data_IF_815297535294
#
_entry.id   IF_815297535294
#
_cell.length_a   1.000
_cell.length_b   1.000
_cell.length_c   1.000
_cell.angle_alpha   90.00
_cell.angle_beta   90.00
_cell.angle_gamma   90.00
#
_symmetry.space_group_name_H-M   'P 1'
#
loop_
_entity.id
_entity.type
_entity.pdbx_description
1 polymer ?
#
# COMPACT_ATOMS: atom_id res chain seq x y z
N UNK A 1 -25.01 26.46 63.93
CA UNK A 1 -23.79 27.46 63.54
C UNK A 1 -23.74 27.85 62.02
N UNK A 2 -24.56 28.88 61.25
CA UNK A 2 -25.14 29.64 61.93
C UNK A 2 -23.08 30.89 61.72
N UNK A 3 -23.38 31.55 60.69
CA UNK A 3 -22.56 33.33 60.44
C UNK A 3 -22.62 33.52 59.04
N UNK A 4 -23.07 33.75 58.20
CA UNK A 4 -24.36 35.55 58.37
C UNK A 4 -22.76 36.70 57.97
N UNK A 5 -23.31 37.29 56.61
CA UNK A 5 -23.28 38.18 56.41
C UNK A 5 -21.35 39.13 56.65
N UNK A 6 -21.81 40.29 55.38
CA UNK A 6 -22.64 41.15 54.74
C UNK A 6 -22.16 41.47 53.57
N UNK A 7 -23.12 42.14 52.89
CA UNK A 7 -23.10 43.23 52.01
C UNK A 7 -23.19 44.45 52.65
N UNK A 8 -21.80 45.64 51.69
CA UNK A 8 -22.13 47.07 52.04
C UNK A 8 -20.82 47.67 51.00
N UNK A 9 -21.99 48.53 50.39
CA UNK A 9 -21.52 50.03 49.70
C UNK A 9 -20.27 50.14 48.69
N UNK A 10 -20.99 50.70 47.80
CA UNK A 10 -20.32 52.12 46.67
C UNK A 10 -19.54 52.98 47.46
N UNK A 11 -18.44 53.00 46.75
CA UNK A 11 -17.95 54.77 46.96
C UNK A 11 -16.65 54.75 45.61
N UNK A 12 -17.12 56.00 44.85
CA UNK A 12 -17.14 56.56 43.59
C UNK A 12 -15.25 56.45 43.94
N UNK A 13 -14.47 56.18 42.90
CA UNK A 13 -13.06 57.33 42.46
C UNK A 13 -12.81 57.20 41.44
N UNK A 14 -12.74 58.41 40.89
CA UNK A 14 -12.09 59.00 39.75
C UNK A 14 -10.63 59.16 39.98
N UNK A 15 -10.25 58.16 39.09
CA UNK A 15 -8.85 59.11 38.07
C UNK A 15 -8.67 58.35 37.14
N UNK A 16 -8.21 58.83 35.74
CA UNK A 16 -7.17 58.25 34.84
C UNK A 16 -7.13 57.43 33.88
N UNK A 17 -7.45 57.71 32.78
CA UNK A 17 -7.33 56.76 31.40
C UNK A 17 -5.67 56.41 31.46
N UNK A 18 -5.89 54.98 30.78
CA UNK A 18 -4.43 54.33 30.25
C UNK A 18 -5.08 53.84 28.78
N UNK A 19 -5.45 54.61 27.55
CA UNK A 19 -5.60 53.67 26.62
C UNK A 19 -4.81 52.53 26.39
N UNK A 20 -4.89 51.46 26.93
CA UNK A 20 -4.98 50.41 26.55
C UNK A 20 -4.92 49.68 25.10
N UNK A 21 -4.07 50.05 23.98
CA UNK A 21 -4.09 49.43 22.60
C UNK A 21 -3.84 47.59 22.97
N UNK A 22 -5.11 47.43 22.90
CA UNK A 22 -4.99 46.15 22.42
C UNK A 22 -4.14 45.35 21.67
N UNK A 23 -2.84 44.54 21.58
CA UNK A 23 -2.07 44.12 21.24
C UNK A 23 -2.70 42.73 20.97
N UNK A 24 -4.02 42.84 20.03
CA UNK A 24 -4.64 41.51 19.43
C UNK A 24 -3.13 40.53 18.78
N UNK A 25 -2.86 39.57 19.62
CA UNK A 25 -1.57 38.63 19.60
C UNK A 25 -2.79 38.09 18.55
N UNK A 26 -2.54 37.98 17.17
CA UNK A 26 -3.13 37.06 16.51
C UNK A 26 -2.18 35.78 16.58
N UNK A 27 -2.46 34.97 17.28
CA UNK A 27 -2.38 33.70 17.58
C UNK A 27 -2.51 32.87 15.87
N UNK A 28 -1.46 33.49 14.82
CA UNK A 28 -1.23 33.02 13.80
C UNK A 28 -1.24 31.08 14.92
N UNK A 29 -2.58 30.49 14.22
CA UNK A 29 -2.48 28.98 13.88
C UNK A 29 -1.18 29.03 13.13
N UNK A 30 -0.41 28.49 13.30
CA UNK A 30 0.62 27.87 12.38
C UNK A 30 0.05 26.81 12.05
N UNK A 31 -0.43 26.98 10.38
CA UNK A 31 -0.83 26.29 9.45
C UNK A 31 0.15 25.71 9.26
N UNK A 32 0.10 24.05 9.46
CA UNK A 32 0.89 23.25 8.78
C UNK A 32 1.29 23.17 6.91
N UNK A 33 2.83 23.38 7.05
CA UNK A 33 2.94 23.90 5.67
C UNK A 33 2.63 22.11 5.05
N UNK A 34 2.98 22.54 3.70
CA UNK A 34 2.80 21.27 2.56
C UNK A 34 4.39 20.91 3.01
N UNK A 35 4.61 19.38 2.97
CA UNK A 35 6.15 18.67 3.69
C UNK A 35 6.42 18.69 5.13
N UNK A 36 5.33 18.66 5.85
CA UNK A 36 5.85 19.07 7.15
C UNK A 36 4.73 17.25 7.98
N UNK A 37 4.55 16.21 6.57
CA UNK A 37 4.04 15.11 7.39
C UNK A 37 4.91 13.80 6.16
N UNK A 38 6.54 14.19 6.31
CA UNK A 38 7.41 12.97 5.62
C UNK A 38 7.87 11.98 6.61
N UNK A 39 7.37 10.69 6.10
CA UNK A 39 7.92 9.73 6.88
C UNK A 39 9.84 9.60 5.75
N UNK A 40 11.08 10.06 5.84
CA UNK A 40 11.75 10.02 5.39
C UNK A 40 13.70 9.47 5.80
N UNK A 41 14.25 8.69 4.58
CA UNK A 41 15.54 7.59 4.96
C UNK A 41 16.43 8.23 4.13
N UNK A 42 17.80 7.96 4.94
CA UNK A 42 18.95 8.47 3.92
C UNK A 42 19.52 7.03 3.00
N UNK A 43 18.92 5.92 3.60
CA UNK A 43 19.51 4.77 2.62
C UNK A 43 18.33 3.93 2.16
N UNK A 44 18.25 3.48 1.16
CA UNK A 44 17.62 2.16 0.75
C UNK A 44 16.43 0.80 2.24
N UNK A 45 15.84 0.61 1.91
CA UNK A 45 15.27 -0.35 2.57
C UNK A 45 16.35 -1.94 2.40
N UNK A 46 16.49 -2.50 3.42
CA UNK A 46 16.86 -3.82 3.67
C UNK A 46 15.87 -4.80 3.98
N UNK A 47 14.89 -4.49 4.75
CA UNK A 47 13.96 -4.78 4.97
C UNK A 47 12.73 -4.89 4.84
N UNK A 48 11.50 -5.69 4.79
CA UNK A 48 10.20 -5.62 4.55
C UNK A 48 9.67 -4.30 5.34
N UNK A 49 10.00 -4.70 6.30
CA UNK A 49 9.56 -3.41 7.95
C UNK A 49 10.23 -2.23 7.55
N UNK A 50 11.19 -1.67 6.61
CA UNK A 50 11.71 -0.80 6.38
C UNK A 50 10.64 -0.16 5.02
N UNK A 51 10.33 -0.76 4.35
CA UNK A 51 10.01 -0.45 2.97
C UNK A 51 8.80 0.92 3.26
N UNK A 52 8.71 1.52 2.43
CA UNK A 52 7.37 2.28 2.74
C UNK A 52 6.30 1.75 1.28
N UNK A 53 4.88 1.90 2.56
CA UNK A 53 3.85 1.32 2.20
C UNK A 53 3.04 2.78 1.02
N UNK A 54 2.46 2.46 -0.12
CA UNK A 54 1.59 3.13 -0.49
C UNK A 54 0.14 2.08 -1.11
N UNK A 55 -1.05 2.87 -0.89
CA UNK A 55 -2.21 1.41 -1.22
C UNK A 55 -3.40 2.36 -1.47
N UNK A 56 -3.97 1.93 -2.87
CA UNK A 56 -5.26 2.62 -2.75
C UNK A 56 -6.74 1.99 -2.43
N UNK A 57 -6.46 1.17 -1.37
CA UNK A 57 -7.78 0.49 -0.57
C UNK A 57 -7.67 -1.25 -1.17
N UNK A 58 -7.39 -1.01 -2.53
CA UNK A 58 -7.54 -2.67 -2.90
C UNK A 58 -6.05 -2.87 -3.54
N UNK A 59 -5.64 -2.03 -4.10
CA UNK A 59 -3.74 -2.18 -4.74
C UNK A 59 -2.66 -1.90 -3.43
N UNK A 60 -1.89 -2.72 -3.01
CA UNK A 60 -0.57 -1.97 -2.28
C UNK A 60 0.43 -2.71 -2.78
N UNK A 61 1.77 -1.57 -2.45
CA UNK A 61 2.86 -1.81 -2.63
C UNK A 61 3.57 -0.91 -1.12
N UNK A 62 4.56 -2.01 -1.40
CA UNK A 62 5.99 -1.64 -0.89
C UNK A 62 7.51 -1.71 -1.10
N UNK A 63 7.78 -0.24 -0.79
CA UNK A 63 8.57 0.64 -1.80
C UNK A 63 10.11 0.43 -1.38
N UNK A 64 10.73 -0.61 -1.63
CA UNK A 64 12.65 -0.85 -1.10
C UNK A 64 12.75 0.44 -1.15
N UNK A 65 12.89 1.42 -2.35
CA UNK A 65 14.33 2.67 -2.42
C UNK A 65 15.38 2.16 -3.37
N UNK A 66 15.88 0.96 -3.39
CA UNK A 66 16.98 0.17 -3.46
C UNK A 66 17.33 1.21 -5.46
N UNK A 67 18.88 1.53 -5.17
CA UNK A 67 19.46 2.25 -6.41
C UNK A 67 19.49 1.34 -7.92
N UNK A 68 20.48 0.40 -7.63
CA UNK A 68 20.98 -0.54 -8.86
C UNK A 68 19.43 -1.40 -8.72
N UNK A 69 18.81 -2.25 -7.89
CA UNK A 69 17.80 -3.03 -7.85
C UNK A 69 16.85 -2.58 -6.63
N UNK A 70 16.06 -1.93 -7.64
CA UNK A 70 14.32 -1.54 -6.93
C UNK A 70 13.47 -3.32 -6.27
N UNK A 71 12.90 -2.99 -5.39
CA UNK A 71 11.87 -4.07 -5.50
C UNK A 71 10.92 -3.35 -4.55
N UNK A 72 9.43 -3.95 -5.59
CA UNK A 72 8.45 -3.02 -4.94
C UNK A 72 7.71 -4.46 -4.82
N UNK A 73 7.46 -4.54 -3.39
CA UNK A 73 6.39 -6.13 -3.06
C UNK A 73 5.50 -5.51 -3.26
N UNK A 74 4.36 -5.95 -3.85
CA UNK A 74 3.15 -6.22 -4.23
C UNK A 74 1.72 -6.88 -3.48
N UNK A 75 1.02 -6.21 -3.45
CA UNK A 75 -0.52 -6.62 -2.28
C UNK A 75 -1.50 -6.41 -3.24
N UNK A 76 -3.02 -7.35 -3.81
CA UNK A 76 -4.20 -6.79 -3.86
C UNK A 76 -5.20 -7.75 -3.14
N UNK A 77 -6.16 -6.68 -2.58
CA UNK A 77 -6.83 -7.01 -1.01
C UNK A 77 -7.76 -8.26 -1.71
N UNK A 78 -7.75 -8.70 -2.08
CA UNK A 78 -8.70 -10.10 -2.90
C UNK A 78 -7.94 -11.25 -3.34
N UNK A 79 -6.35 -11.40 -2.95
CA UNK A 79 -5.41 -12.86 -3.27
C UNK A 79 -5.42 -13.41 -1.91
N UNK A 80 -6.19 -14.56 -1.93
CA UNK A 80 -6.27 -15.36 -0.81
C UNK A 80 -6.05 -16.66 -1.25
N UNK A 81 -5.81 -17.64 -0.45
CA UNK A 81 -6.13 -19.16 -0.28
C UNK A 81 -7.26 -19.28 0.09
N UNK A 82 -7.44 -20.56 0.18
CA UNK A 82 -8.80 -21.43 0.35
C UNK A 82 -9.59 -21.05 -0.28
N UNK A 83 -11.18 -21.55 0.47
CA UNK A 83 -12.92 -21.78 -0.13
C UNK A 83 -13.47 -21.29 0.43
N UNK A 84 -14.61 -20.80 -0.07
CA UNK A 84 -16.35 -20.74 1.15
C UNK A 84 -16.16 -22.25 2.47
N UNK A 85 -15.92 -22.28 3.36
CA UNK A 85 -15.88 -23.47 3.80
C UNK A 85 -17.23 -23.00 4.99
N UNK A 86 -18.24 -24.03 4.93
CA UNK A 86 -18.56 -23.83 6.38
C UNK A 86 -18.14 -24.41 7.91
N UNK A 87 -18.35 -23.35 8.51
CA UNK A 87 -17.53 -23.74 10.12
C UNK A 87 -18.40 -23.90 11.18
N UNK A 88 -19.83 -23.64 10.41
CA UNK A 88 -20.95 -23.88 11.88
C UNK A 88 -20.51 -25.39 12.05
N UNK A 89 -20.70 -25.68 13.46
CA UNK A 89 -20.92 -26.58 14.07
C UNK A 89 -22.33 -27.37 14.16
N UNK A 90 -23.12 -28.18 13.36
CA UNK A 90 -24.07 -28.69 13.97
C UNK A 90 -24.52 -29.16 14.92
N UNK A 91 -25.87 -28.69 14.96
CA UNK A 91 -26.54 -29.14 16.17
C UNK A 91 -25.56 -27.94 17.85
N UNK A 92 -24.96 -27.10 17.58
CA UNK A 92 -24.20 -26.33 18.31
C UNK A 92 -25.35 -25.73 19.38
N UNK A 93 -26.21 -24.99 18.89
CA UNK A 93 -27.66 -24.25 19.96
C UNK A 93 -28.12 -25.35 20.66
N UNK A 94 -28.14 -26.16 20.25
CA UNK A 94 -28.64 -27.37 21.50
C UNK A 94 -28.39 -27.74 22.65
N UNK A 95 -26.83 -26.81 22.72
CA UNK A 95 -25.91 -27.06 23.71
C UNK A 95 -25.83 -25.94 24.84
N UNK A 96 -26.82 -24.65 24.00
CA UNK A 96 -26.75 -23.35 24.59
C UNK A 96 -27.08 -23.48 26.17
N UNK A 97 -28.15 -23.76 25.88
CA UNK A 97 -29.06 -23.97 26.89
C UNK A 97 -28.24 -24.33 28.27
N UNK A 98 -28.00 -25.33 28.05
CA UNK A 98 -27.08 -26.67 29.17
C UNK A 98 -25.80 -25.54 29.38
N UNK A 99 -25.24 -24.98 28.78
CA UNK A 99 -23.48 -24.32 28.74
C UNK A 99 -23.98 -22.80 29.59
N UNK A 100 -25.31 -22.17 29.11
CA UNK A 100 -25.90 -21.38 30.67
C UNK A 100 -26.16 -21.62 31.64
N UNK A 101 -27.06 -22.73 32.24
CA UNK A 101 -26.78 -23.24 33.19
C UNK A 101 -25.76 -23.87 34.10
N UNK A 102 -25.01 -24.44 33.47
CA UNK A 102 -23.51 -24.46 33.78
C UNK A 102 -22.91 -23.27 34.55
N UNK A 103 -22.99 -22.37 33.48
CA UNK A 103 -22.23 -20.77 33.95
C UNK A 103 -23.25 -20.13 35.44
N UNK A 104 -24.41 -20.02 35.54
CA UNK A 104 -25.27 -19.64 36.38
C UNK A 104 -24.58 -20.19 37.96
N UNK A 105 -24.54 -21.76 37.43
CA UNK A 105 -24.52 -22.44 38.71
C UNK A 105 -22.68 -22.54 38.71
N UNK A 106 -22.00 -21.75 38.46
CA UNK A 106 -20.37 -21.72 38.89
C UNK A 106 -19.54 -22.84 38.45
N UNK A 107 -20.22 -23.39 37.37
CA UNK A 107 -19.60 -24.59 36.80
C UNK A 107 -18.61 -24.27 35.87
N UNK A 108 -17.95 -23.44 35.99
CA UNK A 108 -17.01 -23.05 34.58
C UNK A 108 -16.19 -24.10 33.45
N UNK A 109 -15.58 -24.90 34.09
CA UNK A 109 -14.70 -26.02 33.41
C UNK A 109 -15.88 -26.63 32.99
N UNK A 110 -16.89 -27.33 33.39
CA UNK A 110 -18.04 -28.06 33.08
C UNK A 110 -18.48 -27.06 31.30
N UNK A 111 -18.47 -26.09 31.63
CA UNK A 111 -19.49 -25.35 30.53
C UNK A 111 -18.15 -24.59 29.73
N UNK A 112 -16.88 -24.80 30.12
CA UNK A 112 -15.65 -24.52 28.65
C UNK A 112 -15.50 -25.97 28.29
N UNK A 113 -15.77 -27.55 28.69
CA UNK A 113 -15.59 -28.21 28.46
C UNK A 113 -16.95 -28.62 27.46
N UNK A 114 -17.91 -28.45 28.07
CA UNK A 114 -19.46 -28.51 26.64
C UNK A 114 -19.08 -27.54 25.41
N UNK A 115 -18.61 -26.16 26.06
CA UNK A 115 -18.35 -25.83 24.70
C UNK A 115 -17.16 -25.98 23.94
N UNK A 116 -16.32 -26.47 24.26
CA UNK A 116 -14.77 -26.89 23.47
C UNK A 116 -15.60 -28.09 22.80
N UNK A 117 -16.32 -29.30 22.98
CA UNK A 117 -16.57 -29.89 22.47
C UNK A 117 -17.51 -29.80 21.61
N UNK A 118 -18.63 -29.46 21.40
CA UNK A 118 -20.12 -29.28 21.36
C UNK A 118 -20.37 -28.06 20.56
N UNK A 119 -19.94 -26.82 20.52
CA UNK A 119 -20.27 -25.98 20.10
C UNK A 119 -19.04 -25.24 19.31
N UNK A 120 -17.62 -24.94 19.46
CA UNK A 120 -17.00 -24.98 18.40
C UNK A 120 -16.89 -25.90 16.90
N UNK A 121 -16.53 -24.65 16.15
CA UNK A 121 -16.86 -24.70 14.50
C UNK A 121 -15.44 -25.12 14.17
N UNK A 122 -15.75 -25.65 12.59
CA UNK A 122 -14.46 -26.34 12.35
C UNK A 122 -13.29 -25.84 12.39
N UNK A 123 -12.44 -26.12 12.93
CA UNK A 123 -10.78 -25.17 12.75
C UNK A 123 -9.92 -25.71 11.23
N UNK A 124 -10.27 -24.54 10.62
CA UNK A 124 -9.62 -24.74 9.43
C UNK A 124 -7.69 -25.43 9.53
N UNK A 125 -7.30 -25.77 8.55
CA UNK A 125 -6.06 -26.43 8.35
C UNK A 125 -4.83 -25.45 8.53
N UNK A 126 -4.02 -24.84 9.18
CA UNK A 126 -2.98 -23.91 9.23
C UNK A 126 -2.34 -23.74 7.58
N UNK A 127 -2.39 -22.68 7.41
CA UNK A 127 -2.02 -22.10 6.09
C UNK A 127 -3.19 -22.23 4.85
N UNK A 128 -4.45 -22.52 4.74
CA UNK A 128 -5.85 -22.43 4.19
C UNK A 128 -6.36 -21.26 4.86
N UNK A 129 -7.24 -20.67 3.81
CA UNK A 129 -7.77 -19.26 4.28
C UNK A 129 -7.00 -18.19 4.45
N UNK A 130 -5.69 -17.93 3.74
CA UNK A 130 -4.74 -17.11 4.51
C UNK A 130 -4.59 -15.99 2.94
N UNK A 131 -4.45 -14.89 4.01
CA UNK A 131 -4.12 -13.83 2.95
C UNK A 131 -2.62 -14.16 2.05
N UNK A 132 -2.38 -13.88 0.45
CA UNK A 132 -1.42 -14.12 -0.01
C UNK A 132 -0.64 -12.91 -0.53
N UNK A 133 0.58 -12.48 -0.97
CA UNK A 133 1.65 -11.78 -1.85
C UNK A 133 0.60 -11.71 -3.40
N UNK A 134 1.01 -11.31 -3.84
CA UNK A 134 0.86 -10.85 -5.03
C UNK A 134 1.80 -10.93 -6.26
N UNK A 135 3.27 -10.62 -5.29
CA UNK A 135 4.20 -11.01 -6.15
C UNK A 135 5.35 -9.67 -5.84
N UNK A 136 6.52 -9.61 -6.42
CA UNK A 136 7.18 -8.21 -6.55
C UNK A 136 7.55 -8.05 -8.01
N UNK A 137 7.21 -6.64 -7.93
CA UNK A 137 7.91 -5.88 -9.14
C UNK A 137 9.06 -5.56 -8.96
N UNK A 138 10.15 -6.26 -9.86
CA UNK A 138 11.92 -5.73 -9.57
C UNK A 138 12.46 -5.10 -11.25
N UNK A 139 12.76 -3.59 -10.63
CA UNK A 139 13.61 -3.05 -11.37
C UNK A 139 15.17 -2.80 -11.59
N UNK A 140 15.80 -3.67 -12.65
CA UNK A 140 17.30 -3.64 -12.22
C UNK A 140 18.20 -2.72 -13.59
N UNK A 141 18.38 -2.02 -12.68
CA UNK A 141 18.77 -0.55 -12.83
C UNK A 141 20.28 -0.24 -13.70
N UNK A 142 20.94 0.20 -14.61
CA UNK A 142 22.21 0.68 -15.04
C UNK A 142 22.70 1.77 -15.12
N UNK A 143 23.54 2.33 -13.46
CA UNK A 143 23.63 3.30 -13.47
C UNK A 143 25.27 3.55 -13.84
N UNK A 144 25.59 4.66 -13.70
CA UNK A 144 27.22 4.61 -14.30
C UNK A 144 27.76 5.82 -12.97
N UNK A 145 28.98 5.65 -12.61
CA UNK A 145 29.87 6.49 -12.18
C UNK A 145 29.23 6.09 -10.41
N UNK A 146 29.64 7.01 -9.84
CA UNK A 146 29.76 7.10 -8.10
C UNK A 146 28.19 7.27 -7.47
N UNK A 147 27.34 6.49 -6.68
CA UNK A 147 26.18 7.03 -6.31
C UNK A 147 26.36 7.68 -5.04
N UNK A 148 25.58 8.44 -4.92
CA UNK A 148 25.05 9.71 -3.77
C UNK A 148 24.13 10.74 -3.64
N UNK A 149 23.99 11.39 -2.45
CA UNK A 149 22.92 12.46 -2.43
C UNK A 149 21.58 11.54 -2.06
N UNK A 150 21.55 10.15 -2.12
CA UNK A 150 20.17 9.07 -1.99
C UNK A 150 19.37 9.54 -1.18
N UNK A 151 18.22 9.78 -0.99
CA UNK A 151 16.75 10.19 -0.10
C UNK A 151 15.99 8.89 -0.56
N UNK A 152 14.91 8.70 0.08
CA UNK A 152 13.64 8.44 -0.26
C UNK A 152 12.92 8.55 0.53
N UNK A 153 11.54 9.21 0.73
CA UNK A 153 10.33 9.54 1.41
C UNK A 153 8.92 9.15 0.98
N UNK A 154 8.24 9.05 1.88
CA UNK A 154 6.78 9.00 1.71
C UNK A 154 5.73 10.16 2.24
N UNK A 155 5.46 11.31 1.39
CA UNK A 155 4.50 12.36 1.61
C UNK A 155 3.42 11.75 2.27
N UNK A 156 2.51 12.00 2.79
CA UNK A 156 1.22 11.60 3.80
C UNK A 156 0.63 12.69 3.21
N UNK A 157 0.55 13.92 2.68
CA UNK A 157 -0.31 14.68 2.08
C UNK A 157 -0.74 14.14 0.47
N UNK A 158 0.61 13.57 -0.43
CA UNK A 158 0.31 13.59 -1.40
C UNK A 158 -0.26 11.72 -1.44
N UNK A 159 0.40 10.82 -0.20
CA UNK A 159 0.40 9.59 -0.44
C UNK A 159 1.42 8.98 -1.95
N UNK A 160 2.26 9.53 -2.14
CA UNK A 160 3.80 9.64 -2.89
C UNK A 160 4.94 8.77 -2.12
N UNK A 161 5.31 7.61 -2.44
CA UNK A 161 6.86 7.46 -2.27
C UNK A 161 7.52 8.42 -3.38
N UNK A 162 8.42 9.12 -2.62
CA UNK A 162 9.69 9.28 -3.67
C UNK A 162 10.92 8.91 -3.61
N UNK A 163 11.85 9.08 -4.41
CA UNK A 163 13.14 8.01 -3.97
C UNK A 163 14.02 9.15 -5.03
N UNK A 164 14.93 9.74 -4.74
CA UNK A 164 16.03 10.69 -5.40
C UNK A 164 17.60 10.31 -4.92
N UNK A 165 18.48 10.50 -6.37
CA UNK A 165 19.72 9.73 -5.71
C UNK A 165 20.29 10.22 -7.04
N UNK A 166 21.93 11.04 -6.96
CA UNK A 166 22.52 10.74 -8.12
C UNK A 166 24.03 9.63 -8.36
N UNK A 167 23.64 9.29 -9.76
CA UNK A 167 24.43 8.82 -10.33
C UNK A 167 25.77 9.01 -10.97
N UNK A 168 27.00 9.52 -10.73
CA UNK A 168 27.87 10.40 -11.43
C UNK A 168 27.66 11.46 -11.46
N UNK A 169 26.91 12.06 -12.71
CA UNK A 169 26.64 13.46 -12.54
C UNK A 169 25.13 13.83 -13.25
N UNK A 170 24.23 12.57 -13.02
CA UNK A 170 22.87 12.73 -13.58
C UNK A 170 21.99 12.31 -12.05
N UNK A 171 20.87 12.97 -11.94
CA UNK A 171 20.15 12.99 -10.59
C UNK A 171 19.10 12.12 -11.15
N UNK A 172 18.63 11.09 -10.33
CA UNK A 172 17.37 10.05 -10.76
C UNK A 172 16.18 10.49 -10.11
N UNK A 173 15.14 10.72 -10.12
CA UNK A 173 13.88 10.28 -9.53
C UNK A 173 12.98 9.33 -9.66
N UNK A 174 12.37 8.60 -8.75
CA UNK A 174 11.49 7.67 -8.90
C UNK A 174 10.02 8.36 -7.80
N UNK A 175 8.65 8.60 -8.49
CA UNK A 175 7.90 8.29 -7.80
C UNK A 175 7.22 7.24 -8.11
N UNK A 176 6.10 6.42 -6.77
CA UNK A 176 5.32 5.45 -6.27
C UNK A 176 4.08 6.03 -5.79
N UNK A 177 3.34 5.61 -6.46
CA UNK A 177 1.63 6.00 -5.99
C UNK A 177 0.84 4.60 -6.18
N UNK A 178 -0.34 4.50 -5.52
CA UNK A 178 -1.38 3.64 -6.14
C UNK A 178 -2.89 4.83 -5.92
N UNK A 179 -3.75 4.47 -7.36
CA UNK A 179 -4.30 5.54 -8.16
C UNK A 179 -5.65 4.84 -7.50
N UNK A 180 -6.67 5.48 -6.79
CA UNK A 180 -7.53 4.85 -6.12
C UNK A 180 -8.83 5.43 -7.37
N UNK A 181 -8.51 6.09 -8.15
CA UNK A 181 -9.41 6.67 -9.55
C UNK A 181 -9.16 5.53 -10.34
N UNK A 182 -8.01 5.25 -10.67
CA UNK A 182 -7.46 4.67 -11.71
C UNK A 182 -7.38 3.17 -11.89
N UNK A 183 -7.42 2.96 -10.74
CA UNK A 183 -7.22 1.30 -10.06
C UNK A 183 -5.91 0.56 -10.50
N UNK A 184 -4.74 1.79 -10.42
CA UNK A 184 -3.51 1.33 -10.59
C UNK A 184 -2.05 1.74 -9.85
N UNK A 185 -1.65 0.51 -9.68
CA UNK A 185 -0.25 1.47 -9.03
C UNK A 185 0.74 2.04 -9.99
N UNK A 186 1.14 2.98 -9.96
CA UNK A 186 2.02 4.38 -11.21
C UNK A 186 3.17 3.72 -10.77
N UNK A 187 4.22 4.02 -10.88
CA UNK A 187 5.70 4.46 -11.14
C UNK A 187 6.39 5.14 -12.37
N UNK A 188 7.01 6.40 -11.86
CA UNK A 188 7.22 7.19 -12.65
C UNK A 188 8.85 7.59 -12.78
N UNK A 189 9.60 7.10 -13.28
CA UNK A 189 11.09 7.15 -13.43
C UNK A 189 11.41 8.44 -14.17
N UNK A 190 12.20 9.41 -14.19
CA UNK A 190 12.85 10.81 -14.63
C UNK A 190 14.45 10.77 -14.51
N UNK A 191 15.07 11.84 -15.30
CA UNK A 191 16.48 11.42 -14.74
C UNK A 191 16.54 13.20 -15.44
N UNK A 192 17.31 14.45 -14.30
CA UNK A 192 17.91 15.41 -14.93
C UNK A 192 18.72 15.75 -16.37
N UNK A 193 18.93 14.31 -17.15
CA UNK A 193 19.49 13.76 -18.20
C UNK A 193 18.90 13.61 -19.21
N UNK A 194 18.55 13.69 -20.72
CA UNK A 194 18.18 12.87 -21.60
C UNK A 194 18.55 11.59 -21.99
N UNK A 195 18.01 10.83 -22.35
CA UNK A 195 18.20 9.28 -22.72
C UNK A 195 18.92 8.76 -21.48
N UNK A 196 18.27 8.62 -20.12
CA UNK A 196 19.98 7.76 -18.97
C UNK A 196 18.84 7.03 -18.43
N UNK A 197 17.63 6.92 -18.42
CA UNK A 197 16.62 5.54 -18.30
C UNK A 197 17.41 4.67 -19.10
N UNK A 198 17.57 3.57 -18.53
CA UNK A 198 17.89 1.93 -18.66
C UNK A 198 17.38 1.17 -17.28
N UNK A 199 17.02 0.35 -17.39
CA UNK A 199 16.37 -0.74 -16.59
C UNK A 199 16.00 -2.11 -17.39
N UNK A 200 16.19 -2.81 -16.66
CA UNK A 200 14.61 -4.10 -16.88
C UNK A 200 14.25 -4.24 -15.46
N UNK A 201 12.70 -4.58 -16.24
CA UNK A 201 11.13 -4.59 -15.20
C UNK A 201 11.29 -6.68 -14.93
N UNK A 202 11.02 -6.50 -14.29
CA UNK A 202 10.29 -8.26 -14.06
C UNK A 202 9.79 -8.06 -13.04
N UNK A 203 8.46 -9.00 -13.09
CA UNK A 203 7.19 -9.75 -12.38
C UNK A 203 7.96 -11.48 -11.54
N UNK A 204 7.28 -11.58 -10.27
CA UNK A 204 7.81 -12.68 -9.89
C UNK A 204 6.90 -12.67 -8.65
N UNK A 205 7.13 -14.08 -8.32
CA UNK A 205 5.74 -14.69 -7.16
C UNK A 205 6.31 -15.75 -6.83
N UNK A 206 6.70 -16.33 -5.64
CA UNK A 206 7.26 -17.43 -4.90
C UNK A 206 6.57 -18.44 -5.81
N UNK A 207 5.62 -18.62 -5.72
CA UNK A 207 5.03 -19.85 -6.50
C UNK A 207 3.42 -19.52 -7.08
N UNK A 208 2.83 -20.20 -7.84
CA UNK A 208 1.38 -20.42 -8.79
C UNK A 208 1.45 -19.03 -9.42
N UNK A 209 2.39 -18.91 -10.22
CA UNK A 209 2.79 -17.93 -10.76
C UNK A 209 3.27 -18.15 -12.66
N UNK A 210 2.40 -17.92 -13.86
CA UNK A 210 2.64 -17.86 -14.92
C UNK A 210 3.20 -16.53 -15.50
N UNK A 211 4.29 -16.46 -15.85
CA UNK A 211 4.57 -15.03 -16.70
C UNK A 211 4.71 -15.10 -17.84
N UNK A 212 3.97 -14.21 -18.37
CA UNK A 212 4.06 -13.91 -20.14
C UNK A 212 4.10 -12.70 -20.45
N UNK A 213 5.61 -12.15 -21.63
CA UNK A 213 5.59 -10.80 -22.62
C UNK A 213 4.87 -10.96 -23.33
N UNK A 214 4.11 -10.08 -23.46
CA UNK A 214 2.74 -9.13 -23.98
C UNK A 214 3.44 -8.06 -24.68
N UNK A 215 4.28 -8.32 -26.29
CA UNK A 215 5.03 -7.38 -26.68
C UNK A 215 4.36 -5.89 -27.08
N UNK A 216 5.06 -4.99 -27.65
CA UNK A 216 6.55 -4.89 -26.69
C UNK A 216 6.74 -4.33 -25.72
N UNK A 217 5.98 -4.54 -24.87
CA UNK A 217 6.05 -3.31 -23.63
C UNK A 217 4.82 -3.46 -22.26
N UNK A 218 4.36 -5.12 -22.42
CA UNK A 218 3.40 -5.38 -21.43
C UNK A 218 4.27 -6.64 -20.54
N UNK A 219 4.00 -7.06 -19.67
CA UNK A 219 4.22 -8.55 -18.82
C UNK A 219 3.06 -8.88 -17.86
N UNK A 220 2.30 -10.31 -18.37
CA UNK A 220 1.39 -10.53 -17.42
C UNK A 220 1.67 -11.39 -16.33
N UNK A 221 1.67 -11.64 -15.56
CA UNK A 221 1.70 -12.59 -14.12
C UNK A 221 0.14 -13.16 -13.84
N UNK A 222 -0.03 -14.34 -13.94
CA UNK A 222 -0.99 -15.06 -13.39
C UNK A 222 -1.23 -15.88 -13.15
N UNK A 223 -1.95 -16.81 -12.01
CA UNK A 223 -2.13 -17.63 -11.33
C UNK A 223 -3.13 -17.93 -10.33
N UNK A 224 -3.61 -19.36 -10.09
CA UNK A 224 -4.40 -19.71 -9.33
C UNK A 224 -3.65 -20.55 -8.37
N UNK A 225 -4.20 -19.48 -7.31
CA UNK A 225 -3.94 -20.00 -5.95
C UNK A 225 -3.65 -21.46 -5.38
N UNK A 226 -2.68 -21.83 -4.72
CA UNK A 226 -2.52 -23.47 -4.44
C UNK A 226 -3.25 -24.57 -5.23
N UNK A 227 -2.82 -24.27 -6.60
CA UNK A 227 -3.68 -25.30 -7.68
C UNK A 227 -5.40 -24.82 -7.73
N UNK A 228 -5.76 -24.39 -7.46
CA UNK A 228 -7.27 -24.12 -7.39
C UNK A 228 -7.96 -24.36 -6.04
N UNK A 229 -6.92 -24.61 -4.93
CA UNK A 229 -7.67 -24.28 -3.55
C UNK A 229 -7.16 -22.78 -2.96
N UNK A 230 -8.08 -21.93 -3.84
CA UNK A 230 -8.23 -20.43 -3.99
C UNK A 230 -8.55 -19.44 -4.91
N UNK A 231 -7.74 -18.22 -4.71
CA UNK A 231 -8.58 -17.37 -6.07
C UNK A 231 -7.69 -17.66 -7.30
N UNK A 232 -8.02 -17.65 -8.63
CA UNK A 232 -7.45 -17.42 -9.56
C UNK A 232 -7.22 -15.84 -9.86
N UNK A 233 -5.77 -15.22 -9.92
CA UNK A 233 -5.32 -14.22 -10.56
C UNK A 233 -4.76 -13.59 -11.51
N UNK A 234 -4.71 -12.72 -11.94
CA UNK A 234 -3.69 -11.58 -12.78
C UNK A 234 -3.31 -10.35 -12.38
N UNK A 235 -2.03 -10.09 -12.31
CA UNK A 235 -1.55 -8.81 -13.30
C UNK A 235 -0.86 -8.56 -14.23
N UNK A 236 -1.28 -6.90 -14.32
CA UNK A 236 -0.79 -6.51 -15.78
C UNK A 236 0.10 -5.48 -15.43
N UNK A 237 1.63 -5.18 -16.10
CA UNK A 237 2.33 -4.01 -15.84
C UNK A 237 2.55 -4.06 -17.37
N UNK A 238 2.09 -2.19 -17.67
CA UNK A 238 2.61 -2.00 -19.30
C UNK A 238 3.81 -0.88 -19.00
N UNK A 239 4.45 -0.49 -19.66
CA UNK A 239 5.63 -0.04 -19.48
C UNK A 239 5.28 1.10 -20.64
N UNK A 240 5.40 2.24 -20.32
CA UNK A 240 5.49 3.57 -21.39
C UNK A 240 6.42 4.44 -21.41
N UNK A 241 7.86 4.03 -22.23
CA UNK A 241 8.82 4.93 -22.53
C UNK A 241 8.89 6.47 -23.42
N UNK A 242 9.05 7.27 -22.82
CA UNK A 242 8.84 8.46 -23.39
C UNK A 242 10.76 8.79 -24.03
N UNK A 243 10.99 8.51 -25.63
CA UNK A 243 11.92 8.06 -26.30
C UNK A 243 12.21 6.46 -25.80
N UNK A 244 13.68 6.73 -26.36
CA UNK A 244 14.57 5.31 -26.01
C UNK A 244 13.90 4.01 -26.95
N UNK A 245 13.88 2.84 -26.09
CA UNK A 245 13.36 1.54 -26.89
C UNK A 245 13.18 0.81 -26.00
N UNK A 246 11.91 -0.45 -26.10
CA UNK A 246 11.39 -1.48 -24.96
C UNK A 246 11.65 -2.48 -25.91
N UNK A 247 11.93 -3.42 -25.16
CA UNK A 247 12.28 -4.53 -26.04
C UNK A 247 12.23 -5.95 -24.95
N UNK A 248 12.15 -6.81 -25.55
CA UNK A 248 11.35 -8.01 -24.72
C UNK A 248 13.13 -8.75 -24.33
N UNK A 249 12.73 -9.44 -23.15
CA UNK A 249 14.05 -10.22 -22.76
C UNK A 249 13.24 -11.68 -22.05
N UNK A 250 14.46 -12.71 -21.58
CA UNK A 250 14.22 -14.09 -21.32
C UNK A 250 13.14 -13.79 -19.89
N UNK A 251 13.13 -12.58 -19.37
CA UNK A 251 12.96 -12.21 -18.01
C UNK A 251 12.18 -10.89 -17.12
N UNK A 252 11.55 -10.38 -18.67
CA UNK A 252 11.15 -9.27 -18.45
C UNK A 252 10.91 -8.23 -19.59
N UNK A 253 11.15 -7.09 -19.40
CA UNK A 253 11.38 -6.20 -19.98
C UNK A 253 12.46 -5.05 -19.97
N UNK A 254 13.19 -5.08 -21.09
CA UNK A 254 14.43 -4.11 -20.87
C UNK A 254 13.97 -2.44 -21.70
N UNK A 255 14.27 -1.75 -21.06
CA UNK A 255 14.27 0.24 -21.30
C UNK A 255 15.32 0.30 -21.48
N UNK A 256 15.74 1.03 -22.57
CA UNK A 256 17.22 1.70 -23.41
C UNK A 256 16.63 3.07 -23.38
N UNK A 257 17.60 3.73 -22.50
CA UNK A 257 17.55 5.06 -22.92
C UNK A 257 16.72 6.18 -23.60
N UNK A 258 15.79 5.79 -22.79
CA UNK A 258 14.22 6.68 -22.21
C UNK A 258 14.99 8.15 -21.14
N UNK A 259 13.74 8.75 -21.81
CA UNK A 259 14.23 10.33 -21.10
C UNK A 259 13.61 10.47 -20.15
N UNK A 260 12.15 9.42 -20.27
CA UNK A 260 11.33 9.04 -18.90
C UNK A 260 10.85 7.38 -18.92
N UNK A 261 10.57 6.85 -18.09
CA UNK A 261 9.54 5.46 -18.00
C UNK A 261 8.32 5.82 -17.06
N UNK A 262 6.89 5.37 -17.47
CA UNK A 262 5.97 5.52 -16.82
C UNK A 262 5.47 3.83 -16.71
N UNK A 263 5.54 3.07 -15.59
CA UNK A 263 5.23 1.52 -15.46
C UNK A 263 3.57 2.07 -14.79
N UNK A 264 2.68 1.39 -15.61
CA UNK A 264 1.21 0.81 -14.53
C UNK A 264 1.29 -0.34 -14.68
N UNK A 265 0.96 -0.69 -12.94
CA UNK A 265 0.41 -2.03 -12.26
C UNK A 265 -1.10 -1.98 -12.09
N UNK A 266 -1.98 -3.06 -12.92
CA UNK A 266 -3.03 -3.14 -12.83
C UNK A 266 -2.58 -5.01 -12.09
N UNK A 267 -3.90 -5.06 -11.36
CA UNK A 267 -4.07 -6.53 -11.19
C UNK A 267 -5.69 -6.62 -10.11
N UNK A 268 -6.04 -8.16 -10.37
CA UNK A 268 -7.46 -8.83 -10.36
C UNK A 268 -7.26 -10.19 -9.61
N UNK A 269 -8.51 -10.01 -9.27
CA UNK A 269 -8.48 -11.87 -9.00
C UNK A 269 -10.03 -12.07 -9.11
N UNK A 270 -10.88 -13.30 -9.41
CA UNK A 270 -11.64 -13.77 -9.15
C UNK A 270 -12.78 -14.07 -8.02
N UNK A 271 -12.12 -13.53 -7.16
CA UNK A 271 -12.86 -13.75 -5.36
C UNK A 271 -14.00 -12.82 -5.34
N UNK A 272 -14.56 -12.17 -5.74
CA UNK A 272 -16.15 -11.60 -6.22
C UNK A 272 -16.89 -11.54 -7.46
N UNK A 273 -15.77 -13.18 -8.10
CA UNK A 273 -16.69 -13.27 -9.21
C UNK A 273 -15.42 -12.46 -10.70
N UNK A 274 -16.17 -12.82 -11.93
CA UNK A 274 -15.42 -12.19 -12.80
C UNK A 274 -14.61 -13.19 -13.59
N UNK A 275 -14.03 -12.41 -14.56
CA UNK A 275 -12.24 -12.60 -15.09
C UNK A 275 -11.15 -11.81 -14.60
N UNK A 276 -10.51 -12.49 -14.17
CA UNK A 276 -9.13 -11.35 -13.86
C UNK A 276 -8.61 -11.24 -14.73
N UNK A 277 -8.45 -11.36 -16.28
CA UNK A 277 -7.67 -11.11 -17.39
C UNK A 277 -8.64 -9.63 -17.90
N UNK A 278 -10.11 -10.08 -18.31
CA UNK A 278 -10.83 -9.13 -18.48
C UNK A 278 -11.10 -7.61 -17.48
N UNK A 279 -10.93 -7.53 -16.49
CA UNK A 279 -10.65 -6.58 -15.38
C UNK A 279 -9.63 -6.01 -15.54
N UNK A 280 -8.30 -6.60 -15.70
CA UNK A 280 -7.26 -5.87 -15.56
C UNK A 280 -7.01 -5.34 -17.48
N UNK A 281 -7.26 -5.80 -18.44
CA UNK A 281 -7.11 -5.18 -19.13
C UNK A 281 -8.29 -3.86 -18.97
N UNK A 282 -9.50 -4.03 -19.29
CA UNK A 282 -10.54 -3.00 -18.80
C UNK A 282 -9.81 -1.79 -18.16
N UNK A 283 -9.15 -1.75 -16.92
CA UNK A 283 -8.36 -0.99 -15.47
C UNK A 283 -7.07 -0.27 -16.82
N UNK A 284 -6.26 -1.53 -17.14
CA UNK A 284 -4.77 -0.88 -18.15
C UNK A 284 -5.53 -0.11 -19.20
N UNK A 285 -6.31 -0.08 -19.81
CA UNK A 285 -6.85 0.33 -21.61
C UNK A 285 -7.50 1.77 -20.85
N UNK A 286 -8.07 1.86 -19.64
CA UNK A 286 -8.48 3.48 -19.28
C UNK A 286 -7.17 4.32 -18.60
N UNK A 287 -5.89 3.55 -17.32
CA UNK A 287 -5.21 4.20 -17.38
C UNK A 287 -4.12 4.72 -18.35
N UNK A 288 -3.81 3.51 -19.47
CA UNK A 288 -3.00 4.61 -20.78
C UNK A 288 -3.30 5.39 -21.20
N UNK A 289 -4.58 5.83 -21.30
CA UNK A 289 -5.16 6.99 -22.15
C UNK A 289 -4.93 8.09 -21.32
N UNK A 290 -4.85 8.25 -20.26
CA UNK A 290 -4.04 9.80 -19.41
C UNK A 290 -2.72 9.65 -19.52
N UNK A 291 -2.28 11.17 -19.46
CA UNK A 291 -1.21 11.61 -19.41
C UNK A 291 -0.55 11.14 -17.34
N UNK A 292 0.53 11.00 -17.59
CA UNK A 292 1.17 11.08 -16.42
C UNK A 292 0.80 12.62 -15.30
N UNK A 293 1.03 13.37 -16.35
CA UNK A 293 1.17 15.32 -15.91
C UNK A 293 -0.02 15.73 -16.31
#
# INVERSE_FOLDING_TARGET
MRTLYPCCHLDLIIRSGLLVLGLAASLGAAGFKAGDYLLWYRQPAEKWVEALPVGNGRLGAMVFGGVDRERIQLNEDTIWSGRPTDRDKPDAYKYLAEVRRLLFEGQYVAAEELVSEKMMGLRLETGTNTYQTLGDLELLFEHQGEVSGYRRELDLDKAVVQVTYQAGSATFTREVFSSSVDQAIVLRLTCDRPGMITFQARLSRPQDAQIQIIGPDRILMSGHINNGEGVAYEAQLQVIAESGKVTETEQGLRVERADAATLLLVAASNYRGGIPHSMCEKQLQAAVKKSYN
#
